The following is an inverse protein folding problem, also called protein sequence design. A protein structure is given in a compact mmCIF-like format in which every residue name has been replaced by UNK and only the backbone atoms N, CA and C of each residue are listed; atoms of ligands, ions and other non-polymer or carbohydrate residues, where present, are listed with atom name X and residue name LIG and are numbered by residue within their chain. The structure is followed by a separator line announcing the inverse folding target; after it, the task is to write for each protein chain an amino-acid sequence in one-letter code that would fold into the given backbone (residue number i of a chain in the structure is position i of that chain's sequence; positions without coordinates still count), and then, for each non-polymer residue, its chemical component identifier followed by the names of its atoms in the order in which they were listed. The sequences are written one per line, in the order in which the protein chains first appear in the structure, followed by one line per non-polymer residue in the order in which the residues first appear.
data_IF_242374891905
#
_entry.id   IF_242374891905
#
_cell.length_a   1.000
_cell.length_b   1.000
_cell.length_c   1.000
_cell.angle_alpha   90.00
_cell.angle_beta   90.00
_cell.angle_gamma   90.00
#
_symmetry.space_group_name_H-M   'P 1'
#
loop_
_entity.id
_entity.type
_entity.pdbx_description
1 polymer ?
#
# COMPACT_ATOMS: atom_id res chain seq x y z
N UNK A 1 -13.11 -42.03 -7.71
CA UNK A 1 -14.14 -41.51 -8.67
C UNK A 1 -14.04 -39.88 -7.90
N UNK A 2 -14.04 -39.25 -8.59
CA UNK A 2 -13.81 -37.73 -7.56
C UNK A 2 -14.96 -37.29 -6.90
N UNK A 3 -14.94 -37.12 -6.20
CA UNK A 3 -15.86 -36.63 -5.03
C UNK A 3 -16.27 -35.36 -5.93
N UNK A 4 -17.46 -34.99 -7.05
CA UNK A 4 -17.95 -33.93 -7.60
C UNK A 4 -18.94 -33.43 -6.42
N UNK A 5 -18.62 -32.48 -5.45
CA UNK A 5 -20.22 -31.13 -5.05
C UNK A 5 -20.70 -30.66 -5.85
N UNK A 6 -21.66 -30.96 -5.89
CA UNK A 6 -22.84 -29.99 -6.89
C UNK A 6 -22.74 -28.46 -6.47
N UNK A 7 -22.97 -27.62 -6.96
CA UNK A 7 -23.29 -26.52 -6.16
C UNK A 7 -24.35 -26.49 -5.04
N UNK A 8 -25.28 -26.50 -5.76
CA UNK A 8 -26.90 -27.10 -4.60
C UNK A 8 -26.44 -27.80 -3.86
N UNK A 9 -25.76 -29.11 -3.40
CA UNK A 9 -25.68 -29.86 -2.38
C UNK A 9 -24.04 -28.80 -1.28
N UNK A 10 -23.71 -27.90 -2.26
CA UNK A 10 -22.68 -26.97 -1.83
C UNK A 10 -23.51 -26.00 -0.59
N UNK A 11 -24.53 -25.52 -1.18
CA UNK A 11 -25.28 -24.61 -0.84
C UNK A 11 -25.99 -25.03 0.12
N UNK A 12 -26.82 -26.18 0.34
CA UNK A 12 -27.67 -26.99 1.17
C UNK A 12 -26.46 -27.36 2.58
N UNK A 13 -25.51 -27.67 2.61
CA UNK A 13 -24.47 -28.42 3.57
C UNK A 13 -23.97 -27.18 3.67
N UNK A 14 -23.18 -26.41 3.15
CA UNK A 14 -21.88 -25.27 3.87
C UNK A 14 -22.57 -23.62 3.70
N UNK A 15 -23.52 -23.48 3.72
CA UNK A 15 -24.27 -22.19 3.84
C UNK A 15 -24.26 -21.49 5.23
N UNK A 16 -24.43 -22.42 6.20
CA UNK A 16 -24.35 -21.72 7.49
C UNK A 16 -22.87 -21.66 7.86
N UNK A 17 -22.23 -22.76 7.72
CA UNK A 17 -21.04 -22.86 8.31
C UNK A 17 -20.15 -21.31 7.75
N UNK A 18 -20.50 -21.21 6.22
CA UNK A 18 -19.49 -19.88 5.03
C UNK A 18 -19.96 -18.53 5.99
N UNK A 19 -21.41 -18.55 6.77
CA UNK A 19 -22.05 -17.12 6.89
C UNK A 19 -21.23 -16.86 8.31
N UNK A 20 -21.26 -18.15 9.31
CA UNK A 20 -20.51 -18.00 10.60
C UNK A 20 -19.10 -18.04 10.67
N UNK A 21 -18.60 -18.68 9.75
CA UNK A 21 -16.99 -18.09 9.37
C UNK A 21 -16.95 -16.82 8.73
N UNK A 22 -17.49 -16.47 8.25
CA UNK A 22 -17.54 -14.96 7.62
C UNK A 22 -17.68 -13.68 8.78
N UNK A 23 -18.81 -14.06 8.90
CA UNK A 23 -19.08 -13.10 10.45
C UNK A 23 -18.13 -13.09 11.64
N UNK A 24 -17.59 -14.12 12.07
CA UNK A 24 -16.30 -14.02 12.87
C UNK A 24 -15.00 -13.38 12.36
N UNK A 25 -15.08 -13.54 10.76
CA UNK A 25 -14.10 -12.68 10.59
C UNK A 25 -13.44 -11.50 9.93
N UNK A 26 -14.75 -11.09 9.57
CA UNK A 26 -15.35 -9.66 9.85
C UNK A 26 -15.35 -8.87 11.03
N UNK A 27 -15.72 -9.59 12.17
CA UNK A 27 -15.76 -8.60 13.44
C UNK A 27 -14.33 -8.98 13.83
N UNK A 28 -13.12 -9.70 13.28
CA UNK A 28 -11.87 -9.19 13.86
C UNK A 28 -10.97 -8.59 12.50
N UNK A 29 -11.45 -8.31 11.73
CA UNK A 29 -10.74 -7.36 10.28
C UNK A 29 -11.33 -5.81 10.97
N UNK A 30 -12.77 -6.03 11.46
CA UNK A 30 -13.06 -4.41 11.76
C UNK A 30 -12.34 -3.94 13.13
N UNK A 31 -11.78 -4.92 13.78
CA UNK A 31 -11.04 -4.66 15.42
C UNK A 31 -9.71 -4.03 14.87
N UNK A 32 -9.39 -4.36 13.42
CA UNK A 32 -7.93 -4.07 13.26
C UNK A 32 -7.77 -3.28 12.17
N UNK A 33 -9.10 -3.16 11.16
CA UNK A 33 -8.02 -2.49 9.81
C UNK A 33 -9.35 -0.99 9.73
N UNK A 34 -10.58 -0.63 10.52
CA UNK A 34 -11.37 0.04 10.29
C UNK A 34 -11.50 0.84 8.77
N UNK A 35 -10.98 0.02 7.65
CA UNK A 35 -11.78 0.81 6.99
C UNK A 35 -12.14 -0.77 5.60
N UNK A 36 -12.83 -1.04 5.05
CA UNK A 36 -13.27 -2.10 3.87
C UNK A 36 -14.24 -3.58 4.55
N UNK A 37 -15.47 -2.85 5.19
CA UNK A 37 -16.25 -3.60 5.61
C UNK A 37 -16.88 -4.33 4.09
N UNK A 38 -17.15 -5.94 4.29
CA UNK A 38 -17.31 -6.34 3.29
C UNK A 38 -19.00 -6.94 3.90
N UNK A 39 -20.10 -6.67 2.78
CA UNK A 39 -21.38 -7.11 3.10
C UNK A 39 -21.06 -8.35 3.24
N UNK A 40 -22.00 -9.23 3.90
CA UNK A 40 -22.33 -10.74 3.85
C UNK A 40 -22.93 -10.84 2.54
N UNK A 41 -23.87 -10.80 2.23
CA UNK A 41 -24.75 -11.15 0.98
C UNK A 41 -23.68 -10.64 -0.14
N UNK A 42 -22.91 -9.75 -0.81
CA UNK A 42 -21.79 -9.74 -1.28
C UNK A 42 -20.92 -11.01 -1.31
N UNK A 43 -20.42 -11.05 -0.28
CA UNK A 43 -19.03 -12.50 -0.06
C UNK A 43 -19.67 -13.42 -0.49
N UNK A 44 -20.89 -14.03 -0.15
CA UNK A 44 -21.58 -15.18 -0.34
C UNK A 44 -21.75 -15.16 -1.76
N UNK A 45 -22.50 -13.74 -2.61
CA UNK A 45 -22.72 -14.07 -4.03
C UNK A 45 -21.48 -14.09 -4.63
N UNK A 46 -20.33 -13.77 -4.37
CA UNK A 46 -19.01 -13.45 -5.11
C UNK A 46 -17.95 -14.94 -4.83
N UNK A 47 -18.74 -15.65 -3.65
CA UNK A 47 -18.19 -17.38 -3.47
C UNK A 47 -19.02 -17.70 -4.51
N UNK A 48 -20.08 -17.86 -4.94
CA UNK A 48 -21.07 -18.64 -5.09
C UNK A 48 -20.82 -18.69 -6.99
N UNK A 49 -20.64 -17.49 -7.13
CA UNK A 49 -19.89 -16.90 -8.97
C UNK A 49 -18.80 -17.42 -9.20
N UNK A 50 -17.24 -17.22 -7.90
CA UNK A 50 -16.30 -18.15 -8.05
C UNK A 50 -16.33 -19.54 -8.34
N UNK A 51 -17.25 -20.33 -7.55
CA UNK A 51 -17.61 -21.68 -7.15
C UNK A 51 -18.13 -22.35 -9.32
N UNK A 52 -18.92 -21.45 -9.33
CA UNK A 52 -19.47 -21.82 -10.77
C UNK A 52 -18.27 -21.46 -12.13
N UNK A 53 -18.17 -19.90 -12.00
CA UNK A 53 -16.82 -19.73 -12.92
C UNK A 53 -15.73 -20.41 -13.31
N UNK A 54 -15.15 -20.68 -11.78
CA UNK A 54 -13.82 -21.33 -11.83
C UNK A 54 -13.71 -22.89 -11.44
N UNK A 55 -14.74 -23.13 -11.58
CA UNK A 55 -15.04 -25.09 -10.77
C UNK A 55 -13.88 -25.12 -9.32
N UNK A 56 -14.20 -24.38 -8.41
CA UNK A 56 -13.29 -24.44 -7.32
C UNK A 56 -13.88 -25.72 -6.74
N UNK A 57 -14.94 -26.09 -6.27
CA UNK A 57 -15.48 -27.29 -5.78
C UNK A 57 -14.30 -28.52 -6.28
N UNK A 58 -14.01 -28.35 -7.54
CA UNK A 58 -13.07 -29.60 -8.27
C UNK A 58 -11.81 -29.45 -7.83
N UNK A 59 -11.31 -28.77 -7.71
CA UNK A 59 -10.12 -28.27 -7.22
C UNK A 59 -9.77 -28.95 -5.85
N UNK A 60 -10.86 -29.51 -5.01
CA UNK A 60 -10.57 -30.05 -3.62
C UNK A 60 -10.18 -31.66 -3.87
N UNK A 61 -8.71 -31.89 -3.99
CA UNK A 61 -8.72 -33.26 -4.07
C UNK A 61 -8.46 -33.87 -2.23
N UNK A 62 -9.06 -34.81 -2.09
CA UNK A 62 -9.24 -35.71 -0.11
C UNK A 62 -8.09 -36.21 -0.44
N UNK A 63 -7.73 -36.93 -1.29
CA UNK A 63 -5.72 -37.42 -1.85
C UNK A 63 -4.78 -36.72 -1.48
N UNK A 64 -4.56 -34.97 -1.55
CA UNK A 64 -4.11 -34.29 -1.31
C UNK A 64 -2.82 -34.88 0.02
N UNK A 65 -1.55 -34.78 -0.41
CA UNK A 65 -0.57 -34.85 0.81
C UNK A 65 -1.16 -34.26 2.47
N UNK A 66 -1.94 -33.37 2.12
CA UNK A 66 -1.92 -33.04 3.70
C UNK A 66 -3.20 -33.70 4.64
N UNK A 67 -3.83 -34.79 3.81
CA UNK A 67 -4.92 -35.17 4.14
C UNK A 67 -5.95 -34.64 5.23
N UNK A 68 -6.09 -32.87 5.05
CA UNK A 68 -7.20 -31.98 5.30
C UNK A 68 -8.20 -32.54 4.99
N UNK A 69 -9.26 -32.10 5.73
CA UNK A 69 -10.99 -32.35 5.45
C UNK A 69 -11.28 -31.23 5.00
N UNK A 70 -12.39 -31.27 4.04
CA UNK A 70 -12.85 -30.13 3.33
C UNK A 70 -13.02 -28.73 3.82
N UNK A 71 -13.52 -28.97 4.82
CA UNK A 71 -14.22 -27.46 5.67
C UNK A 71 -12.67 -26.88 6.07
N UNK A 72 -11.67 -28.04 5.73
CA UNK A 72 -9.96 -27.19 6.19
C UNK A 72 -9.93 -26.54 5.16
N UNK A 73 -9.68 -26.69 4.13
CA UNK A 73 -9.58 -26.75 2.52
C UNK A 73 -10.21 -25.25 2.67
N UNK A 74 -11.39 -25.59 2.56
CA UNK A 74 -13.20 -24.23 2.53
C UNK A 74 -12.28 -23.42 3.28
N UNK A 75 -11.80 -23.22 4.40
CA UNK A 75 -11.51 -22.19 5.01
C UNK A 75 -10.22 -21.32 4.63
N UNK A 76 -10.08 -22.22 3.85
CA UNK A 76 -8.38 -21.54 2.91
C UNK A 76 -8.87 -20.65 1.74
N UNK A 77 -9.78 -21.21 0.99
CA UNK A 77 -10.44 -20.56 0.11
C UNK A 77 -11.43 -19.52 0.41
N UNK A 78 -12.10 -19.69 1.62
CA UNK A 78 -12.84 -18.74 1.95
C UNK A 78 -11.61 -16.99 2.14
N UNK A 79 -11.09 -17.66 3.15
CA UNK A 79 -9.80 -16.65 3.52
C UNK A 79 -9.24 -15.96 2.27
N UNK A 80 -8.74 -16.63 1.15
CA UNK A 80 -8.44 -16.17 -0.23
C UNK A 80 -9.56 -15.19 -0.68
N UNK A 81 -10.43 -15.50 -0.58
CA UNK A 81 -11.86 -14.74 -1.26
C UNK A 81 -12.07 -13.94 -0.35
N UNK A 82 -11.79 -13.70 0.96
CA UNK A 82 -11.54 -12.40 1.53
C UNK A 82 -11.26 -11.62 1.46
N UNK A 83 -9.46 -11.50 1.31
CA UNK A 83 -8.84 -10.75 1.14
C UNK A 83 -8.55 -10.41 -0.26
N UNK A 84 -9.45 -10.72 -1.14
CA UNK A 84 -9.00 -10.34 -2.46
C UNK A 84 -10.28 -9.42 -2.85
N UNK A 85 -11.62 -10.17 -2.23
CA UNK A 85 -12.65 -8.59 -1.93
C UNK A 85 -12.28 -7.19 -1.58
N UNK A 86 -11.51 -7.49 0.25
CA UNK A 86 -10.93 -6.82 1.10
C UNK A 86 -10.38 -6.03 -0.02
N UNK A 87 -9.46 -6.37 -0.74
CA UNK A 87 -8.06 -5.64 -1.53
C UNK A 87 -8.79 -5.28 -2.73
N UNK A 88 -10.08 -5.59 -3.31
CA UNK A 88 -11.21 -4.76 -4.35
C UNK A 88 -11.22 -4.25 -4.13
N UNK A 89 -12.00 -4.01 -2.87
CA UNK A 89 -13.21 -2.74 -2.38
C UNK A 89 -12.09 -1.21 -2.03
N UNK A 90 -10.88 -1.53 -1.87
CA UNK A 90 -9.94 -0.90 -1.70
C UNK A 90 -9.45 -0.40 -3.03
N UNK A 91 -9.52 -1.04 -3.88
CA UNK A 91 -9.03 -0.85 -5.22
C UNK A 91 -10.32 -0.14 -5.96
N UNK A 92 -11.52 -0.35 -5.67
CA UNK A 92 -12.80 -0.26 -6.15
C UNK A 92 -12.68 1.49 -5.53
N UNK A 93 -12.66 1.69 -4.32
CA UNK A 93 -12.70 2.96 -3.98
C UNK A 93 -12.16 4.11 -4.60
N UNK A 94 -10.74 3.30 -5.23
CA UNK A 94 -9.74 3.92 -5.83
C UNK A 94 -10.21 4.98 -7.09
N UNK A 95 -10.21 6.68 -7.58
CA UNK A 95 -11.08 6.87 -8.80
C UNK A 95 -9.64 6.89 -9.72
N UNK A 96 -10.11 6.51 -10.54
CA UNK A 96 -9.22 6.44 -12.09
C UNK A 96 -8.95 7.80 -12.52
N UNK A 97 -7.27 7.89 -12.76
CA UNK A 97 -7.55 9.29 -13.46
C UNK A 97 -7.28 9.04 -15.18
N UNK A 98 -8.30 9.68 -15.97
CA UNK A 98 -8.10 9.33 -17.22
C UNK A 98 -6.97 9.63 -18.45
N UNK A 99 -6.34 8.60 -18.87
CA UNK A 99 -5.20 8.77 -19.57
C UNK A 99 -5.52 9.57 -20.84
N UNK A 100 -4.91 11.10 -20.87
CA UNK A 100 -4.84 11.61 -22.32
C UNK A 100 -3.07 10.78 -22.81
N UNK A 101 -3.25 10.25 -24.12
CA UNK A 101 -2.05 9.57 -24.69
C UNK A 101 -0.80 10.50 -24.91
N UNK A 102 0.03 10.10 -24.40
CA UNK A 102 1.79 10.13 -25.30
C UNK A 102 2.17 8.66 -24.73
N UNK A 103 2.47 7.83 -25.77
CA UNK A 103 3.53 6.58 -25.36
C UNK A 103 4.87 6.86 -24.64
N UNK A 104 5.26 6.53 -23.38
CA UNK A 104 6.41 5.78 -23.08
C UNK A 104 6.62 4.01 -22.67
N UNK A 105 6.68 3.44 -24.03
CA UNK A 105 7.53 2.11 -23.92
C UNK A 105 8.74 1.92 -23.04
N UNK A 106 9.13 2.04 -21.93
CA UNK A 106 9.46 0.79 -21.10
C UNK A 106 9.74 1.37 -19.69
N UNK A 107 9.61 0.55 -18.93
CA UNK A 107 10.28 0.67 -17.37
C UNK A 107 9.60 1.50 -16.54
N UNK A 108 8.71 1.04 -15.19
CA UNK A 108 8.15 1.48 -14.14
C UNK A 108 7.58 2.72 -14.24
N UNK A 109 6.43 2.40 -15.03
CA UNK A 109 5.26 3.76 -14.56
C UNK A 109 4.80 3.95 -13.22
N UNK A 110 5.20 5.06 -12.45
CA UNK A 110 5.01 5.44 -11.24
C UNK A 110 3.84 5.53 -10.57
N UNK A 111 3.08 4.94 -10.17
CA UNK A 111 1.48 5.13 -9.09
C UNK A 111 1.65 6.43 -8.38
N UNK A 112 1.55 7.82 -9.49
CA UNK A 112 0.64 8.53 -8.30
C UNK A 112 1.68 9.56 -7.08
N UNK A 113 0.72 11.08 -7.23
CA UNK A 113 0.59 11.55 -5.92
C UNK A 113 2.16 11.65 -5.57
N UNK A 114 3.40 11.88 -6.53
CA UNK A 114 4.09 12.62 -5.79
C UNK A 114 3.83 13.67 -5.09
N UNK A 115 4.65 14.15 -4.11
CA UNK A 115 3.81 15.75 -3.74
C UNK A 115 4.32 16.69 -4.67
N UNK A 116 3.83 16.68 -5.48
CA UNK A 116 4.06 17.77 -6.97
C UNK A 116 3.09 19.20 -6.67
N UNK A 117 3.71 20.05 -5.38
CA UNK A 117 3.75 21.10 -4.87
C UNK A 117 3.89 21.61 -6.72
N UNK A 118 3.02 22.01 -7.29
CA UNK A 118 3.12 23.06 -8.92
C UNK A 118 3.97 24.31 -7.86
N UNK A 119 5.29 24.59 -8.31
CA UNK A 119 5.79 26.26 -7.77
C UNK A 119 4.51 27.43 -8.54
N UNK A 120 3.91 27.16 -9.30
CA UNK A 120 3.18 27.80 -10.53
C UNK A 120 1.48 28.15 -9.44
N UNK A 121 1.37 26.86 -8.37
CA UNK A 121 0.40 26.78 -8.00
C UNK A 121 0.34 27.61 -6.77
N UNK A 122 1.13 28.67 -6.50
CA UNK A 122 0.75 29.56 -5.53
C UNK A 122 -0.49 29.82 -4.46
N UNK A 123 -1.43 28.85 -5.07
CA UNK A 123 -2.66 28.61 -3.82
C UNK A 123 -2.90 27.67 -3.11
N UNK A 124 -2.01 26.41 -3.09
CA UNK A 124 -1.90 25.72 -1.96
C UNK A 124 -1.77 26.26 -0.84
N UNK A 125 -2.62 26.08 0.22
CA UNK A 125 -2.68 27.25 1.31
C UNK A 125 -1.07 26.68 1.95
N UNK A 126 -0.36 28.14 2.21
CA UNK A 126 1.24 27.80 3.10
C UNK A 126 0.90 26.95 4.69
N UNK A 127 -0.02 26.51 5.15
CA UNK A 127 -0.74 25.72 6.08
C UNK A 127 -0.45 24.42 6.17
N UNK A 128 -1.08 24.04 4.99
CA UNK A 128 -1.01 22.67 4.37
C UNK A 128 0.43 22.01 4.45
N UNK A 129 1.87 22.18 3.56
CA UNK A 129 3.00 22.50 3.41
C UNK A 129 3.49 22.30 4.81
N UNK A 130 3.32 22.97 5.96
CA UNK A 130 4.01 23.29 7.13
C UNK A 130 3.66 22.19 7.78
N UNK A 131 2.11 21.91 7.50
CA UNK A 131 1.82 20.51 8.71
C UNK A 131 2.45 19.15 8.18
N UNK A 132 2.59 18.63 7.04
CA UNK A 132 3.43 17.93 6.53
C UNK A 132 4.58 17.99 6.64
N UNK A 133 5.28 19.20 6.91
CA UNK A 133 6.69 19.04 7.42
C UNK A 133 6.65 18.84 8.95
N UNK A 134 6.12 19.06 9.11
CA UNK A 134 6.24 18.81 10.79
C UNK A 134 5.76 17.15 11.08
N UNK A 135 5.22 16.77 10.30
CA UNK A 135 4.50 15.20 10.20
C UNK A 135 5.52 14.00 9.78
N UNK A 136 6.94 14.99 8.92
CA UNK A 136 8.21 14.59 8.38
C UNK A 136 8.86 14.30 9.68
N UNK A 137 9.30 16.01 10.25
CA UNK A 137 9.93 15.75 11.38
C UNK A 137 10.08 14.81 12.72
N UNK A 138 8.20 14.71 12.92
CA UNK A 138 8.00 13.35 13.91
C UNK A 138 8.32 12.27 13.23
N UNK A 139 8.89 11.96 12.27
CA UNK A 139 9.45 10.59 12.01
C UNK A 139 9.88 9.97 12.71
N UNK A 140 10.02 8.84 13.92
CA UNK A 140 10.99 8.98 15.01
C UNK A 140 12.48 7.92 14.19
N UNK A 141 12.83 7.42 13.31
CA UNK A 141 13.54 6.78 12.71
C UNK A 141 14.19 7.97 11.57
N UNK A 142 15.45 8.01 12.25
CA UNK A 142 16.54 9.45 11.20
C UNK A 142 16.80 8.70 9.76
N UNK A 143 16.97 7.62 9.24
CA UNK A 143 17.05 7.31 8.02
C UNK A 143 15.38 6.96 7.45
N UNK A 144 14.26 6.91 7.66
CA UNK A 144 12.95 6.97 7.19
C UNK A 144 12.78 8.50 7.10
N UNK A 145 13.28 9.40 8.47
CA UNK A 145 12.52 10.81 7.84
C UNK A 145 13.88 10.96 6.35
N UNK A 146 14.83 11.09 6.55
CA UNK A 146 15.93 11.25 5.44
C UNK A 146 15.20 10.75 4.35
N UNK A 147 15.13 9.39 4.42
CA UNK A 147 14.43 8.65 2.98
C UNK A 147 13.14 9.45 1.89
N UNK A 148 12.19 9.83 3.26
CA UNK A 148 11.27 10.74 3.01
C UNK A 148 12.05 12.05 2.53
N UNK A 149 12.50 13.14 2.66
CA UNK A 149 12.96 14.47 2.75
C UNK A 149 13.60 14.08 1.21
N UNK A 150 14.83 13.21 1.10
CA UNK A 150 15.29 13.07 -0.17
C UNK A 150 14.14 13.19 -1.19
N UNK A 151 13.39 11.85 -1.24
CA UNK A 151 12.32 11.57 -2.22
C UNK A 151 11.01 12.86 -2.42
N UNK A 152 10.87 13.53 -1.33
CA UNK A 152 9.80 14.52 -1.85
C UNK A 152 10.34 16.03 -1.53
N UNK A 153 11.87 16.53 -1.84
CA UNK A 153 12.57 17.87 -1.60
C UNK A 153 11.57 18.64 -2.24
N UNK A 154 11.55 19.70 -1.35
CA UNK A 154 10.55 20.41 -1.68
C UNK A 154 11.43 21.71 -1.43
N UNK A 155 11.93 22.53 -2.45
CA UNK A 155 12.61 24.04 -2.34
C UNK A 155 12.34 25.19 -1.18
N UNK A 156 13.16 25.57 -0.37
CA UNK A 156 13.03 26.37 0.99
C UNK A 156 11.76 25.66 1.65
N UNK A 157 11.70 24.12 2.01
CA UNK A 157 10.83 23.91 3.13
C UNK A 157 11.84 22.23 3.20
N UNK A 158 12.34 21.73 2.67
CA UNK A 158 12.87 20.55 2.52
C UNK A 158 14.34 20.53 3.33
N UNK A 159 14.96 20.59 4.49
CA UNK A 159 16.30 20.64 5.26
C UNK A 159 16.88 19.18 5.59
N UNK A 160 17.53 19.11 5.38
CA UNK A 160 18.77 17.71 5.98
C UNK A 160 19.66 18.85 7.71
N UNK A 161 19.45 18.29 8.42
CA UNK A 161 20.00 18.95 9.79
C UNK A 161 21.51 18.10 9.81
N UNK A 162 22.12 18.63 10.40
CA UNK A 162 23.37 18.48 11.12
C UNK A 162 23.61 16.88 11.47
N UNK A 163 22.71 16.52 11.83
CA UNK A 163 22.75 15.41 12.61
C UNK A 163 22.65 14.36 11.44
N UNK A 164 21.25 14.43 10.71
CA UNK A 164 21.00 13.49 9.19
C UNK A 164 21.83 13.39 8.20
N UNK A 165 22.96 14.53 8.09
CA UNK A 165 24.37 14.54 7.72
C UNK A 165 25.47 13.58 7.99
N UNK A 166 25.67 13.83 9.63
CA UNK A 166 26.70 13.10 10.10
C UNK A 166 25.90 11.50 10.04
N UNK A 167 24.82 11.26 9.57
CA UNK A 167 24.30 9.60 9.86
C UNK A 167 24.34 9.37 8.10
N UNK A 168 24.35 10.37 7.30
CA UNK A 168 24.39 9.74 5.65
C UNK A 168 25.74 9.87 5.70
N UNK A 169 26.98 10.61 6.36
CA UNK A 169 28.00 10.02 6.04
C UNK A 169 29.01 9.05 7.26
N UNK A 170 28.09 8.76 8.10
CA UNK A 170 28.04 7.04 8.15
C UNK A 170 27.98 5.83 7.13
N UNK A 171 27.32 6.21 6.58
CA UNK A 171 26.02 5.12 6.18
C UNK A 171 26.96 5.10 4.60
N UNK A 172 27.44 6.37 4.15
CA UNK A 172 27.67 6.48 2.53
C UNK A 172 29.22 6.83 2.43
N UNK A 173 29.90 6.17 1.34
CA UNK A 173 31.29 6.59 1.29
C UNK A 173 31.95 7.59 0.34
N UNK A 174 30.55 8.37 0.20
CA UNK A 174 30.57 10.09 -0.55
C UNK A 174 31.11 11.12 0.69
N UNK A 175 32.54 11.21 -0.17
CA UNK A 175 33.82 12.06 0.74
C UNK A 175 32.67 13.66 1.02
N UNK A 176 31.60 13.88 -0.21
CA UNK A 176 31.16 15.40 -0.49
C UNK A 176 29.38 14.97 -0.33
N UNK A 177 28.87 14.59 0.54
CA UNK A 177 27.38 14.11 0.45
C UNK A 177 26.75 15.32 0.19
N UNK A 178 26.72 16.44 0.80
CA UNK A 178 26.15 18.15 0.59
C UNK A 178 26.04 18.39 -0.45
N UNK A 179 27.34 18.42 -1.46
CA UNK A 179 27.33 18.34 -3.14
C UNK A 179 26.72 17.56 -3.95
N UNK A 180 26.95 16.54 -3.23
CA UNK A 180 26.19 15.51 -4.06
C UNK A 180 24.50 15.13 -4.45
N UNK A 181 24.08 15.82 -3.32
CA UNK A 181 22.47 15.44 -2.57
C UNK A 181 22.36 16.95 -3.27
N UNK A 182 23.13 18.45 -3.49
CA UNK A 182 22.71 19.30 -3.89
C UNK A 182 22.74 19.02 -6.04
N UNK A 183 23.58 18.49 -6.48
CA UNK A 183 23.26 18.51 -7.69
C UNK A 183 22.65 17.02 -8.37
N UNK A 184 21.89 16.82 -7.64
CA UNK A 184 20.66 15.24 -7.38
C UNK A 184 19.08 15.71 -7.30
N UNK A 185 19.37 17.73 -6.96
CA UNK A 185 18.02 17.53 -6.63
C UNK A 185 17.56 18.50 -7.35
N UNK A 186 18.55 19.44 -7.92
CA UNK A 186 17.86 20.19 -9.00
C UNK A 186 18.19 20.35 -10.60
N UNK A 187 17.04 19.87 -11.01
CA UNK A 187 16.58 19.58 -12.44
C UNK A 187 15.14 19.17 -12.52
N UNK A 188 14.11 19.68 -12.46
CA UNK A 188 12.58 19.88 -12.43
C UNK A 188 12.03 19.18 -11.85
N UNK A 189 11.62 19.13 -10.62
CA UNK A 189 11.17 18.52 -9.24
C UNK A 189 10.27 17.44 -8.94
N UNK A 190 10.92 16.27 -8.53
CA UNK A 190 10.28 15.22 -7.37
C UNK A 190 11.34 14.40 -6.85
N UNK A 191 11.96 15.10 -5.90
CA UNK A 191 12.86 14.22 -5.39
C UNK A 191 14.21 13.52 -6.04
N UNK A 192 15.17 13.37 -5.03
CA UNK A 192 16.71 12.41 -5.69
C UNK A 192 15.89 11.15 -6.20
N UNK A 193 16.43 10.33 -7.05
CA UNK A 193 16.19 9.35 -7.60
C UNK A 193 16.74 7.84 -7.22
N UNK A 194 16.07 6.86 -7.36
CA UNK A 194 16.13 5.62 -6.02
C UNK A 194 17.48 5.44 -6.12
N UNK A 195 18.20 5.02 -6.94
CA UNK A 195 19.41 4.90 -7.57
C UNK A 195 20.64 5.28 -6.42
N UNK A 196 20.29 6.37 -6.57
CA UNK A 196 20.80 7.54 -5.82
C UNK A 196 20.55 7.28 -4.12
N UNK A 197 19.42 7.79 -3.94
CA UNK A 197 19.05 7.28 -2.61
C UNK A 197 19.53 6.11 -1.87
N UNK A 198 19.32 5.02 -2.94
CA UNK A 198 19.95 3.54 -2.35
C UNK A 198 21.30 3.24 -1.63
N UNK A 199 21.93 4.12 -2.86
CA UNK A 199 23.40 4.65 -2.64
C UNK A 199 23.63 5.49 -1.25
N UNK A 200 23.14 6.44 -0.90
CA UNK A 200 23.10 7.25 0.10
C UNK A 200 22.67 6.35 1.46
N UNK A 201 21.58 5.94 1.62
CA UNK A 201 21.04 5.05 2.82
C UNK A 201 21.66 3.76 2.96
N UNK A 202 22.62 2.92 2.08
CA UNK A 202 22.99 2.19 2.21
C UNK A 202 21.30 1.35 2.29
N UNK A 203 20.75 0.85 1.07
CA UNK A 203 19.56 -0.14 0.77
C UNK A 203 19.19 -0.53 -0.43
N UNK A 204 19.08 -1.62 -0.33
CA UNK A 204 18.19 -2.48 -1.48
C UNK A 204 17.27 -2.09 -2.40
N UNK A 205 17.80 -1.20 -3.97
CA UNK A 205 17.42 -0.46 -4.31
C UNK A 205 16.00 -0.54 -4.95
N UNK A 206 15.35 -2.04 -4.75
CA UNK A 206 14.10 -2.67 -4.58
C UNK A 206 13.04 -2.35 -3.21
N UNK A 207 13.75 -2.05 -2.71
CA UNK A 207 13.16 -1.56 -1.23
C UNK A 207 13.02 -0.07 -0.94
N UNK A 208 13.68 1.01 -1.40
CA UNK A 208 13.74 2.19 -1.27
C UNK A 208 12.25 2.41 -1.84
N UNK A 209 11.19 2.24 -3.09
CA UNK A 209 10.30 2.94 -3.25
C UNK A 209 8.71 1.84 -1.91
N UNK A 210 9.00 0.51 -1.60
CA UNK A 210 8.10 0.20 -0.96
C UNK A 210 8.23 0.49 1.09
N UNK A 211 9.46 0.92 0.88
CA UNK A 211 9.83 1.44 2.56
C UNK A 211 9.62 2.47 2.32
N UNK A 212 9.61 3.90 1.68
CA UNK A 212 8.91 4.79 1.12
C UNK A 212 7.25 5.02 1.65
N UNK A 213 6.52 4.08 0.60
CA UNK A 213 5.05 4.40 0.59
C UNK A 213 4.69 3.78 2.20
N UNK A 214 5.52 2.52 2.36
CA UNK A 214 4.80 2.60 4.17
C UNK A 214 5.01 3.06 4.88
N UNK A 215 6.55 4.43 5.16
CA UNK A 215 6.18 5.38 5.64
C UNK A 215 5.33 6.72 5.43
N UNK A 216 5.46 6.86 4.38
CA UNK A 216 4.54 8.04 4.06
C UNK A 216 3.04 7.57 4.00
N UNK A 217 2.62 6.43 4.22
CA UNK A 217 1.29 6.31 4.62
C UNK A 217 1.11 6.27 5.95
N UNK A 218 1.66 5.60 6.92
CA UNK A 218 1.66 5.47 8.45
C UNK A 218 1.98 7.24 8.79
N UNK A 219 2.72 7.76 8.38
CA UNK A 219 3.57 8.60 9.30
C UNK A 219 2.68 10.24 8.42
N UNK A 220 2.06 10.25 7.51
CA UNK A 220 1.89 11.07 6.75
C UNK A 220 0.33 11.47 6.57
N UNK A 221 -0.01 10.76 5.46
CA UNK A 221 -1.17 10.54 4.45
C UNK A 221 -2.45 9.94 5.94
N UNK A 222 -1.99 8.91 6.78
CA UNK A 222 -2.85 8.76 7.69
C UNK A 222 -3.23 9.82 8.66
N UNK A 223 -2.12 10.10 9.17
CA UNK A 223 -2.25 11.31 10.35
C UNK A 223 -2.91 12.68 9.54
N UNK A 224 -2.84 13.07 8.67
CA UNK A 224 -2.65 14.26 7.61
C UNK A 224 -4.54 14.22 7.65
N UNK A 225 -5.66 12.78 6.93
CA UNK A 225 -6.52 12.47 7.33
C UNK A 225 -7.55 13.02 8.42
N UNK A 226 -6.85 12.62 9.26
CA UNK A 226 -7.42 12.28 10.79
C UNK A 226 -7.60 13.63 11.31
N UNK A 227 -6.13 14.29 10.81
CA UNK A 227 -5.85 16.29 11.40
C UNK A 227 -7.18 17.04 10.24
N UNK A 228 -7.35 16.84 9.26
CA UNK A 228 -8.17 17.49 8.48
C UNK A 228 -9.83 17.15 8.87
N UNK A 229 -10.31 16.14 9.46
CA UNK A 229 -11.15 16.05 9.80
C UNK A 229 -11.64 16.28 10.97
N UNK A 230 -10.38 16.72 11.98
CA UNK A 230 -10.42 16.96 13.26
C UNK A 230 -10.62 19.20 13.44
N UNK A 231 -10.11 19.49 12.08
CA UNK A 231 -10.04 21.02 11.74
C UNK A 231 -10.78 21.67 10.81
N UNK A 232 -11.81 20.92 10.28
CA UNK A 232 -13.31 20.99 9.06
C UNK A 232 -14.18 21.09 10.24
#
# INVERSE_FOLDING_TARGET
MPYIITIEAFIEEYEEFVREWFRFRNQQNFAQFKQGHIEEEDFWSELLRKIVDNEILNKYDQNHHSGANFETWLKMVLNNLFIDMASSIVKRTWISIDSTDNEDTNGNTVIEDRFIVHPEERNSPDIEIKIVKQMIDQIPKMRNRILVKLKTYIDGFTEIDDEEIAYLETMSDIEDIAQFISDNIYDDKAGMRDKDIAKLLDMKLGTVNTTYRRIVSKHIIDPYKIYKVNNE
#
